data_IF_709393278170
#
_entry.id   IF_709393278170
#
_cell.length_a   1.000
_cell.length_b   1.000
_cell.length_c   1.000
_cell.angle_alpha   90.00
_cell.angle_beta   90.00
_cell.angle_gamma   90.00
#
_symmetry.space_group_name_H-M   'P 1'
#
loop_
_entity.id
_entity.type
_entity.pdbx_description
1 polymer ?
#
# COMPACT_ATOMS: atom_id res chain seq x y z
N UNK A 1 15.47 1.49 24.33
CA UNK A 1 14.07 2.35 23.52
C UNK A 1 12.65 1.77 23.91
N UNK A 2 12.12 2.11 24.37
CA UNK A 2 10.60 1.22 24.74
C UNK A 2 9.90 2.00 23.19
N UNK A 3 9.75 0.72 22.27
CA UNK A 3 8.41 0.60 21.28
C UNK A 3 7.10 1.37 21.85
N UNK A 4 7.32 2.50 21.20
CA UNK A 4 5.84 3.31 21.01
C UNK A 4 4.38 2.01 20.72
N UNK A 5 4.25 1.79 21.44
CA UNK A 5 2.74 0.74 21.73
C UNK A 5 2.00 0.68 20.49
N UNK A 6 1.66 0.27 19.15
CA UNK A 6 1.31 0.36 17.87
C UNK A 6 -0.30 0.54 18.46
N UNK A 7 -1.04 1.42 18.51
CA UNK A 7 -2.22 1.78 18.61
C UNK A 7 -3.13 1.16 17.59
N UNK A 8 -4.48 -0.25 18.24
CA UNK A 8 -5.04 -0.79 16.86
C UNK A 8 -6.21 0.83 16.30
N UNK A 9 -5.67 0.78 15.00
CA UNK A 9 -6.47 1.70 14.11
C UNK A 9 -7.71 1.01 14.37
N UNK A 10 -9.11 2.13 14.60
CA UNK A 10 -10.46 2.40 14.69
C UNK A 10 -10.49 1.88 13.33
N UNK A 11 -12.50 1.27 13.48
CA UNK A 11 -12.87 0.16 12.08
C UNK A 11 -12.74 0.77 11.09
N UNK A 12 -13.15 2.46 11.18
CA UNK A 12 -13.47 3.26 10.39
C UNK A 12 -12.17 3.57 9.39
N UNK A 13 -11.23 3.35 9.73
CA UNK A 13 -9.54 4.12 8.92
C UNK A 13 -9.06 2.49 8.22
N UNK A 14 -9.85 1.68 8.57
CA UNK A 14 -9.23 0.27 7.91
C UNK A 14 -10.12 -0.18 6.78
N UNK A 15 -9.35 -0.59 4.91
CA UNK A 15 -9.71 -0.49 4.59
C UNK A 15 -9.85 -2.28 3.38
N UNK A 16 -10.97 -2.12 2.50
CA UNK A 16 -10.16 -4.00 2.26
C UNK A 16 -9.54 -3.84 1.38
N UNK A 17 -9.36 -4.59 1.07
CA UNK A 17 -7.76 -4.84 -0.19
C UNK A 17 -8.10 -5.07 -1.76
N UNK A 18 -8.14 -4.05 -2.27
CA UNK A 18 -9.02 -4.04 -3.55
C UNK A 18 -8.67 -4.83 -4.75
N UNK A 19 -8.48 -6.81 -4.84
CA UNK A 19 -7.52 -6.83 -5.52
C UNK A 19 -6.69 -7.15 -6.13
N UNK A 20 -6.52 -8.01 -7.06
CA UNK A 20 -4.62 -8.02 -7.34
C UNK A 20 -4.34 -7.65 -8.67
N UNK A 21 -5.28 -8.25 -9.62
CA UNK A 21 -4.68 -8.36 -11.25
C UNK A 21 -4.43 -7.21 -11.46
N UNK A 22 -4.94 -6.24 -11.57
CA UNK A 22 -4.65 -5.06 -12.29
C UNK A 22 -3.47 -4.14 -11.59
N UNK A 23 -3.51 -4.42 -10.28
CA UNK A 23 -2.24 -3.78 -9.57
C UNK A 23 -1.39 -4.47 -10.19
N UNK A 24 -1.12 -5.49 -10.02
CA UNK A 24 -0.15 -6.60 -10.04
C UNK A 24 0.37 -5.85 -11.81
N UNK A 25 -0.57 -6.22 -12.89
CA UNK A 25 0.21 -5.27 -14.33
C UNK A 25 0.35 -4.31 -14.01
N UNK A 26 0.07 -3.15 -13.29
CA UNK A 26 0.40 -2.02 -13.31
C UNK A 26 2.04 -1.90 -12.91
N UNK A 27 2.14 -2.19 -11.54
CA UNK A 27 3.19 -2.38 -10.53
C UNK A 27 4.17 -3.19 -11.32
N UNK A 28 3.96 -3.96 -12.81
CA UNK A 28 4.54 -4.98 -13.54
C UNK A 28 5.14 -3.82 -14.61
N UNK A 29 4.79 -2.88 -15.30
CA UNK A 29 4.62 -1.53 -15.66
C UNK A 29 5.49 -0.95 -15.34
N UNK A 30 5.19 -0.04 -14.27
CA UNK A 30 6.19 0.84 -13.45
C UNK A 30 7.56 0.45 -13.23
N UNK A 31 7.76 -1.12 -12.35
CA UNK A 31 9.37 -1.45 -12.53
C UNK A 31 9.46 -1.59 -13.64
N UNK A 32 9.30 -2.14 -14.82
CA UNK A 32 9.94 -2.13 -16.44
C UNK A 32 10.48 -0.71 -16.78
N UNK A 33 9.76 0.28 -16.50
CA UNK A 33 9.75 1.52 -16.87
C UNK A 33 10.91 2.36 -15.64
N UNK A 34 11.23 1.82 -14.64
CA UNK A 34 11.80 1.49 -13.83
C UNK A 34 11.42 3.42 -13.28
N UNK A 35 9.94 3.55 -12.66
CA UNK A 35 9.48 4.63 -12.05
C UNK A 35 8.81 4.48 -10.51
N UNK A 36 8.87 4.89 -10.24
CA UNK A 36 8.74 5.89 -8.89
C UNK A 36 6.89 6.10 -8.22
N UNK A 37 6.54 5.45 -7.18
CA UNK A 37 4.58 5.93 -7.05
C UNK A 37 5.01 6.00 -5.35
N UNK A 38 4.13 7.54 -5.59
CA UNK A 38 3.73 7.52 -4.01
C UNK A 38 2.83 6.17 -3.35
N UNK A 39 2.05 5.40 -4.09
CA UNK A 39 1.47 4.53 -3.50
C UNK A 39 2.22 3.50 -2.84
N UNK A 40 3.46 3.41 -3.26
CA UNK A 40 3.92 2.06 -2.96
C UNK A 40 5.58 3.06 -1.66
N UNK A 41 5.62 3.59 -2.47
CA UNK A 41 7.02 4.84 -1.22
C UNK A 41 6.31 4.75 0.18
N UNK A 42 4.63 5.30 0.22
CA UNK A 42 4.18 5.98 1.60
C UNK A 42 3.27 4.31 2.58
N UNK A 43 3.64 3.48 1.62
CA UNK A 43 2.61 1.90 1.70
C UNK A 43 1.48 2.48 2.27
N UNK A 44 0.97 2.88 1.06
CA UNK A 44 -0.73 3.35 1.03
C UNK A 44 -1.32 2.56 1.26
N UNK A 45 -2.55 2.41 2.17
CA UNK A 45 -3.21 1.47 2.46
C UNK A 45 -4.52 0.86 1.32
N UNK A 46 -4.65 1.97 0.85
CA UNK A 46 -5.48 1.93 -0.74
C UNK A 46 -5.00 1.44 -2.22
N UNK A 47 -3.61 0.92 -1.80
CA UNK A 47 -3.32 0.18 -2.77
C UNK A 47 -3.86 -1.31 -2.85
N UNK A 48 -3.85 -1.42 -4.32
CA UNK A 48 -4.98 -2.47 -5.09
C UNK A 48 -5.49 -2.79 -6.05
#
# INVERSE_FOLDING_TARGET
MAGEQVQRKPEWLKVRFPGRLNYLRLKGLMRRERLHTVCEEAHCPNIG
#
